data_IF_993659319891
#
_entry.id   IF_993659319891
#
_cell.length_a   1.000
_cell.length_b   1.000
_cell.length_c   1.000
_cell.angle_alpha   90.00
_cell.angle_beta   90.00
_cell.angle_gamma   90.00
#
_symmetry.space_group_name_H-M   'P 1'
#
loop_
_entity.id
_entity.type
_entity.pdbx_description
1 polymer ?
#
# COMPACT_ATOMS: atom_id res chain seq x y z
N UNK A 1 -0.19 8.13 14.90
CA UNK A 1 0.80 8.25 13.37
C UNK A 1 -0.47 7.25 12.53
N UNK A 2 -0.49 8.08 11.13
CA UNK A 2 -1.52 7.99 9.79
C UNK A 2 -0.85 7.65 8.86
N UNK A 3 -1.21 6.22 8.60
CA UNK A 3 -0.16 5.74 7.32
C UNK A 3 -1.28 5.15 6.13
N UNK A 4 -0.63 5.43 4.67
CA UNK A 4 -1.26 5.55 3.62
C UNK A 4 -0.75 4.10 3.31
N UNK A 5 -1.06 3.15 2.29
CA UNK A 5 -1.01 2.00 2.06
C UNK A 5 -1.46 1.74 0.71
N UNK A 6 -0.33 2.37 -0.58
CA UNK A 6 -0.81 2.23 -2.01
C UNK A 6 0.56 0.91 -2.54
N UNK A 7 -0.13 0.50 -3.78
CA UNK A 7 0.79 -0.54 -4.77
C UNK A 7 -0.41 -1.08 -5.64
N UNK A 8 -0.02 -2.28 -6.12
CA UNK A 8 -0.55 -3.03 -6.78
C UNK A 8 -1.97 -4.04 -6.76
N UNK A 9 -3.06 -4.20 -7.56
CA UNK A 9 -3.88 -4.61 -6.95
C UNK A 9 -3.70 -6.43 -7.02
N UNK A 10 -3.93 -6.79 -5.78
CA UNK A 10 -3.24 -8.11 -5.18
C UNK A 10 -2.00 -8.16 -4.64
N UNK A 11 -1.34 -6.93 -4.69
CA UNK A 11 0.00 -6.32 -3.77
C UNK A 11 0.47 -6.94 -2.77
N UNK A 12 -0.70 -7.28 -1.10
CA UNK A 12 -1.32 -7.56 -0.31
C UNK A 12 -1.57 -6.45 0.61
N UNK A 13 -2.05 -4.77 0.08
CA UNK A 13 -2.16 -4.27 1.28
C UNK A 13 -2.95 -4.25 2.23
N UNK A 14 -3.98 -4.78 1.66
CA UNK A 14 -5.20 -4.93 3.25
C UNK A 14 -4.53 -6.45 4.40
N UNK A 15 -3.65 -7.51 3.41
CA UNK A 15 -3.11 -8.26 4.16
C UNK A 15 -1.91 -7.19 5.43
N UNK A 16 -1.23 -6.44 4.52
CA UNK A 16 -0.34 -5.56 5.50
C UNK A 16 -1.11 -4.52 6.81
N UNK A 17 -2.16 -4.20 6.11
CA UNK A 17 -2.68 -3.60 7.00
C UNK A 17 -3.18 -3.96 8.15
N UNK A 18 -3.98 -5.39 8.15
CA UNK A 18 -4.57 -6.09 8.69
C UNK A 18 -3.39 -6.83 9.72
N UNK A 19 -2.19 -6.80 9.52
CA UNK A 19 -0.77 -7.33 10.27
C UNK A 19 -0.20 -5.82 11.31
N UNK A 20 -0.30 -4.48 10.45
CA UNK A 20 -0.25 -3.49 11.80
C UNK A 20 -1.00 -3.36 12.48
N UNK A 21 -1.88 -3.13 12.05
CA UNK A 21 -3.34 -3.58 13.28
C UNK A 21 -3.55 -4.85 14.09
N UNK A 22 -3.21 -5.49 13.58
CA UNK A 22 -3.52 -6.62 14.81
C UNK A 22 -4.33 -7.64 15.12
N UNK A 23 -5.07 -6.57 13.87
CA UNK A 23 -6.47 -8.07 13.75
C UNK A 23 -6.86 -8.22 11.92
N UNK A 24 -8.31 -8.75 11.92
CA UNK A 24 -8.79 -8.80 10.22
C UNK A 24 -9.67 -7.87 9.91
N UNK A 25 -9.33 -6.57 9.62
CA UNK A 25 -10.32 -5.17 9.50
C UNK A 25 -10.38 -5.16 7.53
N UNK A 26 -9.55 -5.11 7.34
CA UNK A 26 -9.72 -4.86 5.69
C UNK A 26 -9.99 -6.45 5.18
N UNK A 27 -10.82 -6.36 4.06
CA UNK A 27 -10.94 -7.33 3.63
C UNK A 27 -9.89 -7.85 2.40
N UNK A 28 -9.32 -9.38 2.69
CA UNK A 28 -8.37 -10.14 1.66
C UNK A 28 -9.29 -10.14 0.65
N UNK A 29 -8.96 -9.29 -0.79
CA UNK A 29 -9.77 -10.30 -1.60
C UNK A 29 -8.40 -10.94 -3.23
N UNK A 30 -8.39 -12.23 -3.46
CA UNK A 30 -8.04 -12.16 -4.53
C UNK A 30 -8.45 -11.79 -5.94
N UNK A 31 -9.62 -11.69 -5.90
CA UNK A 31 -10.34 -11.70 -7.33
C UNK A 31 -10.56 -9.98 -7.38
N UNK A 32 -11.06 -8.88 -6.57
CA UNK A 32 -11.37 -8.29 -6.96
C UNK A 32 -10.59 -6.40 -6.46
N UNK A 33 -9.89 -7.25 -5.54
CA UNK A 33 -9.16 -5.75 -4.74
C UNK A 33 -10.36 -5.36 -3.77
N UNK A 34 -9.86 -4.52 -2.82
CA UNK A 34 -10.45 -3.27 -2.62
C UNK A 34 -11.16 -2.17 -3.45
N UNK A 35 -12.32 -1.87 -3.29
CA UNK A 35 -12.97 -0.85 -4.60
C UNK A 35 -12.74 0.36 -3.79
N UNK A 36 -12.85 0.67 -2.36
CA UNK A 36 -12.89 1.96 -2.05
C UNK A 36 -11.81 1.98 -0.73
N UNK A 37 -11.33 3.04 -0.89
CA UNK A 37 -10.56 3.55 0.55
C UNK A 37 -11.25 3.37 1.69
N UNK A 38 -10.43 2.68 3.16
CA UNK A 38 -10.75 1.80 3.94
C UNK A 38 -9.96 2.50 4.99
N UNK A 39 -10.57 2.58 6.46
CA UNK A 39 -9.81 3.19 7.09
C UNK A 39 -9.92 2.34 8.43
N UNK A 40 -8.72 1.88 9.09
CA UNK A 40 -8.53 1.33 10.49
C UNK A 40 -7.95 1.92 11.44
N UNK A 41 -7.82 1.99 13.01
CA UNK A 41 -7.27 2.49 14.03
C UNK A 41 -7.46 1.63 14.96
N UNK A 42 -5.88 1.42 15.84
CA UNK A 42 -5.37 0.80 16.98
C UNK A 42 -4.67 2.02 18.04
N UNK A 43 -5.00 1.69 19.27
CA UNK A 43 -4.23 2.12 20.20
C UNK A 43 -3.14 1.58 20.30
N UNK A 44 -1.78 2.20 20.22
CA UNK A 44 -0.58 1.23 20.38
C UNK A 44 -0.19 1.74 22.18
N UNK A 45 0.64 0.86 22.22
CA UNK A 45 0.85 0.34 24.06
C UNK A 45 1.42 2.00 24.70
N UNK A 46 1.67 2.62 24.10
CA UNK A 46 2.92 3.61 24.42
C UNK A 46 1.36 4.88 24.17
N UNK A 47 0.11 4.42 23.88
CA UNK A 47 -0.85 5.31 24.05
C UNK A 47 -1.24 6.18 22.74
N UNK A 48 -0.28 6.14 21.67
CA UNK A 48 -0.71 7.03 20.26
C UNK A 48 -1.69 6.04 19.46
N UNK A 49 -1.81 6.90 18.90
CA UNK A 49 -3.04 6.11 17.91
C UNK A 49 -2.32 5.59 16.64
N UNK A 50 -2.34 4.75 15.73
CA UNK A 50 -2.18 4.06 14.72
C UNK A 50 -3.35 4.61 13.72
N UNK A 51 -3.30 5.16 12.51
CA UNK A 51 -4.34 5.39 11.42
C UNK A 51 -3.91 4.44 10.29
N UNK A 52 -4.61 3.64 10.17
CA UNK A 52 -4.52 3.49 8.84
C UNK A 52 -5.46 2.97 7.31
N UNK A 53 -4.71 3.39 6.18
CA UNK A 53 -5.65 3.51 5.21
C UNK A 53 -5.54 2.60 3.92
N UNK A 54 -5.84 1.47 3.75
CA UNK A 54 -5.95 0.77 2.56
C UNK A 54 -6.86 1.06 1.52
N UNK A 55 -6.08 1.40 0.30
CA UNK A 55 -6.62 2.10 -0.92
C UNK A 55 -6.47 0.91 -2.02
N UNK A 56 -7.48 1.27 -3.46
CA UNK A 56 -7.37 0.61 -3.88
C UNK A 56 -6.10 0.45 -4.53
N UNK A 57 -5.79 -1.01 -5.51
CA UNK A 57 -4.72 -0.74 -6.44
C UNK A 57 -4.75 -0.22 -7.97
N UNK A 58 -3.31 -0.07 -7.99
CA UNK A 58 -3.69 0.45 -9.11
C UNK A 58 -4.26 -1.21 -10.46
N UNK A 59 -4.07 -1.15 -11.38
CA UNK A 59 -4.61 -2.08 -12.29
C UNK A 59 -5.78 -2.95 -11.41
N UNK A 60 -6.59 -2.26 -11.23
CA UNK A 60 -8.02 -3.00 -10.39
C UNK A 60 -9.05 -3.00 -12.15
N UNK A 61 -8.95 -4.00 -12.08
CA UNK A 61 -9.93 -4.82 -13.27
C UNK A 61 -11.34 -3.95 -12.84
N UNK A 62 -12.06 -3.76 -12.01
CA UNK A 62 -13.21 -3.23 -11.15
C UNK A 62 -13.43 -1.75 -11.52
N UNK A 63 -11.92 -0.81 -11.34
CA UNK A 63 -11.96 0.58 -11.29
C UNK A 63 -11.08 1.47 -12.50
N UNK A 64 -11.68 2.03 -13.51
CA UNK A 64 -10.54 3.16 -14.18
C UNK A 64 -9.44 3.66 -13.43
N UNK A 65 -8.28 4.11 -14.23
CA UNK A 65 -7.39 4.77 -13.16
C UNK A 65 -7.89 6.25 -12.74
N UNK A 66 -8.77 6.55 -13.44
CA UNK A 66 -9.16 8.12 -12.81
C UNK A 66 -9.90 7.83 -11.38
N UNK A 67 -10.90 6.56 -11.45
CA UNK A 67 -11.33 6.32 -9.80
C UNK A 67 -10.30 5.69 -8.95
N UNK A 68 -9.71 5.08 -9.18
CA UNK A 68 -8.20 4.48 -8.39
C UNK A 68 -7.97 5.90 -8.09
N UNK A 69 -7.20 6.87 -8.56
CA UNK A 69 -6.74 8.15 -8.28
C UNK A 69 -7.73 8.88 -7.07
N UNK A 70 -8.74 9.19 -7.38
CA UNK A 70 -10.12 9.80 -6.54
C UNK A 70 -9.94 8.79 -5.29
N UNK A 71 -10.34 7.70 -5.37
CA UNK A 71 -10.23 6.94 -3.99
C UNK A 71 -8.50 6.95 -3.15
N UNK A 72 -7.50 7.19 -4.01
CA UNK A 72 -6.62 7.48 -3.00
C UNK A 72 -6.70 8.79 -2.64
N UNK A 73 -6.58 10.03 -3.47
CA UNK A 73 -7.18 10.92 -2.82
C UNK A 73 -8.07 10.99 -2.10
N UNK A 74 -9.60 10.83 -1.74
CA UNK A 74 -10.22 10.41 -0.71
C UNK A 74 -9.30 9.91 0.34
N UNK A 75 -8.64 9.03 0.34
CA UNK A 75 -8.03 7.94 1.87
C UNK A 75 -7.00 9.05 2.13
N UNK A 76 -6.51 10.07 1.37
CA UNK A 76 -5.95 11.10 1.72
C UNK A 76 -6.13 12.07 2.93
N UNK A 77 -7.65 12.45 2.56
CA UNK A 77 -8.61 13.53 3.04
C UNK A 77 -8.92 12.72 4.27
N UNK A 78 -9.45 11.31 4.52
CA UNK A 78 -9.22 10.53 5.41
C UNK A 78 -8.39 10.19 6.78
N UNK A 79 -7.31 10.99 6.23
CA UNK A 79 -5.81 10.82 6.74
C UNK A 79 -5.54 12.00 7.03
N UNK A 80 -6.41 13.37 7.24
CA UNK A 80 -5.73 14.88 7.49
C UNK A 80 -5.25 15.10 8.58
N UNK A 81 -4.49 15.98 9.02
CA UNK A 81 -4.29 16.79 7.79
C UNK A 81 -3.02 16.08 7.17
N UNK A 82 -2.74 15.04 6.64
CA UNK A 82 -1.88 13.55 5.79
C UNK A 82 -1.65 12.84 6.26
N UNK A 83 -0.97 11.74 5.35
CA UNK A 83 -0.40 10.73 6.72
C UNK A 83 1.06 11.42 6.84
N UNK A 84 1.72 10.69 7.91
CA UNK A 84 2.60 10.72 8.22
C UNK A 84 3.72 9.86 7.82
N UNK A 85 3.19 8.77 7.09
CA UNK A 85 4.08 7.89 6.38
C UNK A 85 3.53 7.22 5.10
N UNK A 86 3.43 6.84 3.91
CA UNK A 86 2.98 6.42 2.69
C UNK A 86 4.09 5.01 2.80
N UNK A 87 3.43 3.66 2.40
CA UNK A 87 3.83 2.44 1.94
C UNK A 87 3.36 1.87 0.97
N UNK A 88 4.18 1.88 0.07
CA UNK A 88 4.50 1.20 -1.03
C UNK A 88 4.44 -0.29 -1.05
N UNK A 89 3.36 -0.95 -1.46
CA UNK A 89 3.05 -2.40 -1.21
C UNK A 89 3.61 -2.95 -2.62
N UNK A 90 4.35 -3.93 -2.64
CA UNK A 90 5.23 -4.98 -3.91
C UNK A 90 5.00 -6.09 -3.40
N UNK A 91 4.08 -7.19 -4.62
CA UNK A 91 4.37 -8.65 -4.41
C UNK A 91 5.18 -9.02 -4.86
N UNK A 92 5.99 -10.02 -4.48
CA UNK A 92 7.38 -11.43 -4.96
C UNK A 92 6.42 -12.15 -5.61
N UNK A 93 5.18 -12.38 -5.05
CA UNK A 93 4.87 -13.47 -6.36
C UNK A 93 4.61 -13.12 -8.02
N UNK A 94 4.51 -11.73 -7.98
CA UNK A 94 4.67 -11.44 -9.68
C UNK A 94 6.20 -10.23 -9.51
N UNK A 95 6.70 -10.36 -10.76
CA UNK A 95 7.31 -9.31 -11.53
C UNK A 95 7.02 -8.09 -11.11
N UNK A 96 7.89 -7.32 -10.38
CA UNK A 96 8.19 -5.91 -10.23
C UNK A 96 8.61 -5.46 -11.71
N UNK A 97 7.39 -4.82 -12.43
CA UNK A 97 7.48 -4.64 -13.79
C UNK A 97 8.88 -2.87 -13.66
N UNK A 98 8.89 -2.26 -15.01
CA UNK A 98 9.50 -0.96 -14.98
C UNK A 98 8.57 -0.48 -15.18
N UNK A 99 7.01 -0.69 -15.53
CA UNK A 99 5.62 0.05 -15.42
C UNK A 99 5.03 0.01 -14.21
N UNK A 100 5.43 -0.84 -12.63
CA UNK A 100 5.23 -0.11 -11.75
C UNK A 100 5.91 1.04 -11.03
N UNK A 101 7.55 0.78 -11.70
CA UNK A 101 8.12 2.28 -11.20
C UNK A 101 8.01 3.34 -11.94
N UNK A 102 7.52 3.41 -13.25
CA UNK A 102 7.25 4.66 -13.58
C UNK A 102 5.65 4.47 -13.02
N UNK A 103 4.93 4.34 -12.59
CA UNK A 103 3.89 4.16 -11.70
C UNK A 103 3.66 4.98 -10.50
N UNK A 104 4.74 4.63 -9.93
CA UNK A 104 4.95 5.23 -8.79
C UNK A 104 5.49 6.39 -8.69
N UNK A 105 6.48 6.56 -9.97
CA UNK A 105 6.94 8.09 -10.51
C UNK A 105 5.51 8.74 -11.30
N UNK A 106 4.53 8.67 -11.38
CA UNK A 106 3.10 9.08 -11.84
C UNK A 106 2.49 9.31 -10.68
N UNK A 107 3.07 8.72 -9.46
CA UNK A 107 2.37 9.18 -8.33
C UNK A 107 3.35 10.01 -7.85
N UNK A 108 4.26 10.57 -8.58
CA UNK A 108 5.03 11.64 -8.25
C UNK A 108 3.85 13.09 -8.04
N UNK A 109 3.25 13.09 -8.46
CA UNK A 109 2.18 14.54 -7.68
C UNK A 109 1.48 13.94 -6.09
N UNK A 110 1.64 12.34 -5.54
CA UNK A 110 1.77 12.27 -4.02
C UNK A 110 3.19 12.74 -3.75
N UNK A 111 4.14 12.14 -4.23
CA UNK A 111 5.19 12.85 -3.79
C UNK A 111 6.06 13.79 -3.52
N UNK A 112 5.50 14.69 -4.48
CA UNK A 112 6.33 15.94 -4.65
C UNK A 112 5.03 16.78 -3.46
N UNK A 113 3.83 16.33 -3.13
CA UNK A 113 3.33 16.98 -2.54
C UNK A 113 4.16 16.63 -1.34
N UNK A 114 4.29 15.57 -1.13
CA UNK A 114 5.23 15.05 0.66
C UNK A 114 6.94 14.91 0.55
N UNK A 115 7.30 15.68 -0.21
CA UNK A 115 8.83 15.79 -0.14
C UNK A 115 9.74 16.03 1.32
N UNK A 116 8.50 16.20 2.11
CA UNK A 116 9.19 15.91 3.36
C UNK A 116 8.63 14.96 4.47
N UNK A 117 7.93 13.99 3.68
CA UNK A 117 7.47 13.19 4.70
C UNK A 117 8.20 11.43 4.28
N UNK A 118 7.74 10.45 5.19
CA UNK A 118 8.58 9.16 4.99
C UNK A 118 8.04 7.80 3.88
N UNK A 119 8.61 7.71 2.80
CA UNK A 119 8.10 6.79 2.09
C UNK A 119 8.49 5.54 2.28
N UNK A 120 8.20 4.28 2.90
CA UNK A 120 8.31 2.81 2.91
C UNK A 120 8.37 2.22 1.89
N UNK A 121 9.15 0.84 1.36
CA UNK A 121 8.74 -0.13 0.84
C UNK A 121 8.50 -1.15 1.48
N UNK A 122 7.46 -2.07 1.33
CA UNK A 122 7.42 -3.21 1.13
C UNK A 122 7.07 -4.35 0.68
N UNK A 123 7.55 -5.57 0.80
CA UNK A 123 7.65 -6.63 -0.20
C UNK A 123 6.77 -7.86 0.52
N UNK A 124 6.26 -8.28 -0.20
CA UNK A 124 4.93 -9.09 0.45
C UNK A 124 5.35 -10.73 -0.45
N UNK A 125 5.16 -11.52 0.14
CA UNK A 125 5.79 -12.70 -0.74
C UNK A 125 7.15 -13.47 -0.34
N UNK A 126 7.61 -13.19 0.29
CA UNK A 126 9.05 -13.60 0.34
C UNK A 126 9.49 -14.98 0.47
N UNK A 127 8.37 -15.58 0.89
CA UNK A 127 8.69 -16.99 0.68
C UNK A 127 9.14 -17.48 -0.80
N UNK A 128 8.13 -16.68 -1.87
CA UNK A 128 8.80 -17.21 -3.26
C UNK A 128 10.05 -16.69 -3.59
N UNK A 129 10.92 -16.21 -2.96
CA UNK A 129 12.12 -15.48 -2.89
C UNK A 129 13.37 -17.22 -2.73
N UNK A 130 12.86 -16.98 -1.39
CA UNK A 130 13.61 -18.58 -0.51
C UNK A 130 13.26 -19.70 -1.46
N UNK A 131 12.42 -20.51 -1.98
CA UNK A 131 12.22 -21.62 -3.14
C UNK A 131 12.21 -20.91 -3.78
N UNK A 132 13.79 -19.86 -4.34
CA UNK A 132 14.01 -20.09 -5.12
C UNK A 132 15.72 -19.92 -5.14
N UNK A 133 16.12 -19.85 -3.71
CA UNK A 133 17.20 -20.24 -3.27
C UNK A 133 17.84 -18.63 -3.40
N UNK A 134 16.94 -17.11 -3.29
CA UNK A 134 17.48 -15.78 -3.87
C UNK A 134 16.59 -14.80 -2.70
N UNK A 135 18.01 -13.83 -2.37
CA UNK A 135 17.32 -12.56 -1.34
C UNK A 135 16.92 -11.94 -1.85
N UNK A 136 16.56 -10.89 -1.20
CA UNK A 136 15.52 -9.62 -1.43
C UNK A 136 16.50 -8.50 -2.23
N UNK A 137 17.80 -8.39 -1.89
CA UNK A 137 18.85 -7.55 -1.98
C UNK A 137 19.19 -8.16 -3.44
N UNK A 138 19.30 -9.38 -3.77
CA UNK A 138 19.84 -10.37 -4.99
C UNK A 138 18.33 -9.53 -6.27
N UNK A 139 17.11 -9.83 -5.39
CA UNK A 139 15.96 -9.27 -6.08
C UNK A 139 15.91 -7.92 -6.91
N UNK A 140 15.88 -6.54 -5.96
CA UNK A 140 16.31 -5.29 -6.26
C UNK A 140 17.80 -4.68 -6.41
N UNK A 141 18.23 -5.16 -7.25
CA UNK A 141 19.73 -5.08 -8.00
C UNK A 141 19.43 -5.34 -9.48
#
# INVERSE_FOLDING_TARGET
>A
IRVLLVGKCGSGKSSVGNQLIGSKVFTVSNTDGTQQSQLARRTLEDGRELVIVDTPGYYNIRLTEEETQKEIDRGMELLAPGPHCVIFVFSLSERVTGDDIKRIENFQSVFDMYLNKHVLVVFTGMDNLKDKGQTLDEYIQ
#
